data_IF_107219482394
#
_entry.id   IF_107219482394
#
_cell.length_a   1.000
_cell.length_b   1.000
_cell.length_c   1.000
_cell.angle_alpha   90.00
_cell.angle_beta   90.00
_cell.angle_gamma   90.00
#
_symmetry.space_group_name_H-M   'P 1'
#
loop_
_entity.id
_entity.type
_entity.pdbx_description
1 polymer ?
#
# COMPACT_ATOMS: atom_id res chain seq x y z
N UNK A 1 -25.02 7.81 10.92
CA UNK A 1 -25.46 6.25 10.07
C UNK A 1 -26.40 6.24 9.68
N UNK A 2 -26.79 6.29 7.98
CA UNK A 2 -27.64 6.34 7.15
C UNK A 2 -27.39 5.15 6.34
N UNK A 3 -28.24 3.43 6.45
CA UNK A 3 -27.57 2.75 5.12
C UNK A 3 -28.55 3.22 3.99
N UNK A 4 -28.42 3.59 2.47
CA UNK A 4 -29.19 3.53 1.54
C UNK A 4 -28.07 2.78 0.49
N UNK A 5 -29.29 2.10 -0.51
CA UNK A 5 -29.16 0.75 -1.24
C UNK A 5 -28.15 1.29 -2.42
N UNK A 6 -26.98 2.37 -2.19
CA UNK A 6 -26.23 2.64 -3.54
C UNK A 6 -24.44 1.72 -3.79
N UNK A 7 -24.19 1.25 -2.61
CA UNK A 7 -22.62 0.56 -2.23
C UNK A 7 -22.04 1.94 -2.31
N UNK A 8 -22.50 3.19 -1.79
CA UNK A 8 -21.60 4.37 -1.29
C UNK A 8 -21.30 4.39 0.10
N UNK A 9 -20.55 4.46 0.58
CA UNK A 9 -19.78 4.53 1.74
C UNK A 9 -19.64 5.75 2.17
N UNK A 10 -20.39 6.66 2.05
CA UNK A 10 -19.93 8.36 2.65
C UNK A 10 -19.66 8.44 4.55
N UNK A 11 -18.25 8.53 4.59
CA UNK A 11 -17.72 8.64 5.48
C UNK A 11 -17.79 10.03 5.63
N UNK A 12 -18.47 10.94 6.37
CA UNK A 12 -19.01 12.42 6.39
C UNK A 12 -17.95 13.58 6.19
N UNK A 13 -17.45 13.71 5.00
CA UNK A 13 -16.06 14.45 4.56
C UNK A 13 -15.36 13.93 3.23
N UNK A 14 -15.95 13.24 3.09
CA UNK A 14 -14.75 12.47 1.82
C UNK A 14 -15.73 11.71 0.80
N UNK A 15 -15.52 12.50 -0.21
CA UNK A 15 -16.16 11.23 -1.59
C UNK A 15 -14.71 10.61 -2.49
N UNK A 16 -15.38 9.26 -2.28
CA UNK A 16 -14.52 7.97 -2.56
C UNK A 16 -15.49 7.09 -3.56
N UNK A 17 -14.71 6.93 -5.26
CA UNK A 17 -14.64 6.81 -6.02
C UNK A 17 -14.23 5.95 -6.72
N UNK A 18 -14.48 4.71 -7.26
CA UNK A 18 -13.60 3.54 -8.16
C UNK A 18 -14.09 3.54 -9.62
N UNK A 19 -13.07 3.85 -10.92
CA UNK A 19 -13.36 3.97 -12.32
C UNK A 19 -12.84 2.86 -12.72
N UNK A 20 -13.52 2.47 -13.72
CA UNK A 20 -12.18 1.30 -14.89
C UNK A 20 -12.41 2.64 -16.29
N UNK A 21 -11.36 3.26 -16.53
CA UNK A 21 -10.69 4.14 -17.37
C UNK A 21 -11.14 3.29 -18.82
N UNK A 22 -11.65 3.41 -19.77
CA UNK A 22 -11.79 2.61 -21.33
C UNK A 22 -10.21 3.28 -21.81
N UNK A 23 -10.23 4.63 -21.70
CA UNK A 23 -9.28 5.41 -21.96
C UNK A 23 -7.51 5.50 -21.93
N UNK A 24 -6.84 4.45 -22.51
CA UNK A 24 -5.67 3.88 -21.43
C UNK A 24 -4.75 5.03 -21.30
N UNK A 25 -5.15 6.35 -20.66
CA UNK A 25 -4.12 7.93 -20.21
C UNK A 25 -3.61 7.58 -18.58
N UNK A 26 -4.02 6.27 -18.12
CA UNK A 26 -3.42 6.13 -16.90
C UNK A 26 -2.64 4.51 -16.43
N UNK A 27 -2.22 4.04 -17.77
CA UNK A 27 -1.80 2.65 -17.79
C UNK A 27 -2.85 1.43 -17.61
N UNK A 28 -3.01 1.22 -19.27
CA UNK A 28 -3.87 0.00 -19.47
C UNK A 28 -5.22 0.03 -19.53
N UNK A 29 -5.84 -0.13 -20.95
CA UNK A 29 -7.37 -0.55 -21.05
C UNK A 29 -7.87 -1.76 -19.99
N UNK A 30 -9.02 -1.02 -19.25
CA UNK A 30 -9.40 -2.22 -18.07
C UNK A 30 -8.88 -1.98 -16.21
N UNK A 31 -7.72 -1.22 -16.43
CA UNK A 31 -7.22 -0.91 -15.27
C UNK A 31 -8.28 -0.04 -14.30
N UNK A 32 -8.36 -0.43 -12.60
CA UNK A 32 -9.37 -0.03 -11.73
C UNK A 32 -8.15 1.73 -11.40
N UNK A 33 -9.07 2.47 -11.10
CA UNK A 33 -8.17 3.56 -10.29
C UNK A 33 -9.10 3.88 -9.03
N UNK A 34 -8.71 4.24 -7.89
CA UNK A 34 -9.35 4.71 -6.96
C UNK A 34 -8.99 6.60 -7.01
N UNK A 35 -10.16 6.72 -6.75
CA UNK A 35 -9.91 8.50 -6.54
C UNK A 35 -10.28 8.64 -4.92
N UNK A 36 -9.55 9.97 -4.36
CA UNK A 36 -9.94 10.26 -3.19
C UNK A 36 -10.69 11.47 -3.52
N UNK A 37 -11.75 12.69 -3.06
CA UNK A 37 -11.51 13.41 -3.02
C UNK A 37 -12.36 14.67 -1.71
N UNK A 38 -11.24 15.37 -0.94
CA UNK A 38 -11.63 15.93 0.05
C UNK A 38 -12.85 17.45 -0.26
N UNK A 39 -13.49 17.45 0.50
CA UNK A 39 -14.71 18.59 1.25
C UNK A 39 -14.09 20.04 0.20
N UNK A 40 -12.53 20.29 0.20
CA UNK A 40 -11.65 21.42 0.05
C UNK A 40 -11.28 21.49 -1.25
N UNK A 41 -11.66 20.15 -2.15
CA UNK A 41 -11.94 19.87 -3.89
C UNK A 41 -9.94 19.60 -3.85
N UNK A 42 -9.13 19.22 -2.77
CA UNK A 42 -8.39 18.22 -2.99
C UNK A 42 -8.58 17.21 -3.43
N UNK A 43 -7.55 16.02 -3.84
CA UNK A 43 -7.49 14.72 -4.00
C UNK A 43 -6.48 14.57 -4.65
N UNK A 44 -6.39 12.68 -4.47
CA UNK A 44 -5.42 12.08 -5.08
C UNK A 44 -6.08 10.71 -5.94
N UNK A 45 -5.34 10.28 -7.12
CA UNK A 45 -5.58 9.40 -7.53
C UNK A 45 -4.35 7.85 -7.07
N UNK A 46 -4.76 7.12 -7.25
CA UNK A 46 -3.86 6.00 -6.44
C UNK A 46 -3.38 5.54 -7.97
N UNK A 47 -2.38 4.50 -8.22
CA UNK A 47 -1.80 3.70 -9.06
C UNK A 47 -2.93 2.62 -9.56
N UNK A 48 -3.36 2.60 -10.95
CA UNK A 48 -3.69 1.34 -11.15
C UNK A 48 -3.47 -0.06 -10.95
N UNK A 49 -3.35 -1.11 -10.33
CA UNK A 49 -2.61 -2.27 -9.86
C UNK A 49 -2.65 -2.14 -8.35
N UNK A 50 -2.17 -1.30 -7.93
CA UNK A 50 -1.72 -1.11 -6.55
C UNK A 50 -2.88 -1.52 -5.10
N UNK A 51 -4.09 -1.39 -5.45
CA UNK A 51 -5.29 -1.83 -4.77
C UNK A 51 -6.38 -2.33 -5.23
N UNK A 52 -6.18 -2.92 -6.53
CA UNK A 52 -7.06 -3.61 -7.37
C UNK A 52 -8.14 -4.40 -6.87
N UNK A 53 -7.28 -5.06 -6.05
CA UNK A 53 -8.30 -6.32 -5.07
C UNK A 53 -9.10 -6.19 -3.95
N UNK A 54 -9.05 -4.94 -3.18
CA UNK A 54 -10.10 -4.67 -2.13
C UNK A 54 -9.95 -3.66 -1.53
N UNK A 55 -11.89 -2.95 -1.83
CA UNK A 55 -11.33 -1.21 -1.92
C UNK A 55 -11.82 -0.81 -0.19
N UNK A 56 -12.30 -2.10 0.59
CA UNK A 56 -11.90 -1.68 2.29
C UNK A 56 -10.70 -1.50 2.88
N UNK A 57 -9.75 -2.60 1.87
CA UNK A 57 -7.84 -1.79 2.34
C UNK A 57 -7.54 -0.63 1.97
N UNK A 58 -7.87 -0.38 0.94
CA UNK A 58 -7.68 1.17 0.14
C UNK A 58 -8.07 2.19 1.30
N UNK A 59 -9.40 2.03 1.41
CA UNK A 59 -9.75 2.65 2.67
C UNK A 59 -9.30 3.24 4.35
N UNK A 60 -8.90 2.18 4.38
CA UNK A 60 -8.67 1.79 6.10
C UNK A 60 -6.75 2.42 5.32
N UNK A 61 -5.90 1.98 4.52
CA UNK A 61 -4.60 3.07 3.98
C UNK A 61 -4.70 4.57 4.14
N UNK A 62 -5.80 4.50 3.33
CA UNK A 62 -6.37 6.38 3.16
C UNK A 62 -6.62 6.91 4.74
N UNK A 63 -7.16 6.20 5.37
CA UNK A 63 -8.12 6.85 6.81
C UNK A 63 -7.21 6.98 7.31
N UNK A 64 -5.82 6.75 7.35
CA UNK A 64 -4.58 6.84 8.10
C UNK A 64 -4.42 8.37 8.42
N UNK A 65 -3.83 9.05 6.69
CA UNK A 65 -3.92 10.40 6.67
C UNK A 65 -4.76 11.16 7.32
N UNK A 66 -5.71 10.78 7.72
CA UNK A 66 -6.94 11.62 8.11
C UNK A 66 -7.40 11.30 9.73
N UNK A 67 -7.03 10.57 10.15
CA UNK A 67 -7.51 9.68 11.45
C UNK A 67 -6.48 9.34 12.68
N UNK A 68 -5.21 9.42 11.71
CA UNK A 68 -4.10 9.09 12.60
C UNK A 68 -4.48 8.08 13.39
N UNK A 69 -4.75 6.79 12.53
CA UNK A 69 -4.69 5.78 12.57
C UNK A 69 -4.21 4.70 11.83
N UNK A 70 -3.17 3.56 12.22
CA UNK A 70 -1.89 2.96 11.48
C UNK A 70 -2.75 2.25 9.86
N UNK A 71 -2.06 2.59 9.06
CA UNK A 71 -2.60 1.96 7.67
C UNK A 71 -2.52 0.53 7.47
N UNK A 72 -2.79 0.25 6.27
CA UNK A 72 -3.15 -1.36 5.94
C UNK A 72 -1.61 -2.02 6.31
N UNK A 73 -0.63 -1.83 5.83
CA UNK A 73 0.45 -1.60 5.24
C UNK A 73 1.44 -1.88 6.77
N UNK A 74 0.63 -0.85 7.48
CA UNK A 74 1.67 -0.64 9.19
C UNK A 74 1.17 -1.95 10.05
N UNK A 75 -0.35 -2.50 9.62
CA UNK A 75 -0.74 -3.79 10.56
C UNK A 75 -0.22 -4.64 10.27
N UNK A 76 0.03 -5.12 8.60
CA UNK A 76 1.01 -5.77 8.33
C UNK A 76 2.40 -6.19 8.76
N UNK A 77 3.26 -5.14 8.75
CA UNK A 77 4.40 -5.57 9.94
C UNK A 77 4.88 -4.13 10.03
N UNK A 78 5.64 -3.78 11.05
CA UNK A 78 7.00 -2.96 11.21
C UNK A 78 8.07 -3.11 11.24
N UNK A 79 9.08 -2.13 11.71
CA UNK A 79 10.55 -2.80 12.15
C UNK A 79 10.67 -2.52 13.86
N UNK A 80 11.24 -3.90 14.06
CA UNK A 80 11.48 -4.12 15.35
C UNK A 80 11.81 -2.81 16.23
N UNK A 81 12.18 -1.95 15.80
CA UNK A 81 12.60 -0.69 16.60
C UNK A 81 13.03 0.43 15.69
N UNK A 82 13.37 1.60 16.31
CA UNK A 82 13.75 3.01 15.32
C UNK A 82 15.61 2.56 14.88
N UNK A 83 15.95 1.20 15.06
CA UNK A 83 17.20 1.41 14.30
C UNK A 83 17.54 -0.41 13.68
N UNK A 84 16.30 -1.13 13.63
CA UNK A 84 16.63 -2.71 13.22
C UNK A 84 15.86 -2.75 11.85
N UNK A 85 16.30 -3.69 11.35
CA UNK A 85 15.92 -3.83 9.61
C UNK A 85 14.93 -4.89 9.99
N UNK A 86 15.11 -5.77 10.98
CA UNK A 86 13.80 -6.44 10.95
C UNK A 86 12.71 -6.15 11.27
N UNK A 87 11.93 -6.75 10.52
CA UNK A 87 10.09 -6.42 10.46
C UNK A 87 9.84 -7.50 11.72
N UNK A 88 8.92 -7.05 12.12
CA UNK A 88 7.87 -8.03 12.98
C UNK A 88 6.44 -7.78 12.82
N UNK A 89 5.89 -9.30 12.47
CA UNK A 89 4.60 -9.03 12.25
C UNK A 89 3.62 -8.53 12.86
N UNK A 90 2.33 -7.84 12.68
CA UNK A 90 1.20 -7.64 13.17
C UNK A 90 0.17 -8.67 13.80
N UNK A 91 -0.46 -8.49 14.73
CA UNK A 91 -1.49 -9.27 15.27
C UNK A 91 -2.30 -9.77 13.74
N UNK A 92 -2.50 -11.12 14.52
CA UNK A 92 -3.02 -12.26 12.95
C UNK A 92 -2.03 -12.46 11.56
N UNK A 93 -1.26 -11.83 11.42
CA UNK A 93 -0.37 -11.56 10.52
C UNK A 93 0.85 -12.88 10.46
N UNK A 94 1.01 -13.60 9.44
CA UNK A 94 2.08 -14.89 9.72
C UNK A 94 3.09 -14.13 8.90
N UNK A 95 4.49 -13.82 9.08
CA UNK A 95 6.09 -13.77 8.45
C UNK A 95 6.27 -14.63 7.58
N UNK A 96 6.47 -14.75 6.51
CA UNK A 96 6.35 -15.85 5.77
C UNK A 96 8.30 -16.09 5.20
N UNK A 97 9.26 -13.99 5.26
CA UNK A 97 9.91 -14.14 4.50
C UNK A 97 10.37 -12.52 4.83
N UNK A 98 11.73 -12.25 5.13
CA UNK A 98 11.69 -11.01 4.89
C UNK A 98 13.80 -10.82 4.02
N UNK A 99 13.88 -9.75 3.31
CA UNK A 99 15.19 -9.38 3.00
C UNK A 99 15.32 -7.94 2.87
N UNK A 100 16.23 -7.82 3.07
CA UNK A 100 17.07 -6.58 2.59
C UNK A 100 16.72 -5.78 1.37
N UNK A 101 16.14 -4.17 0.84
CA UNK A 101 16.12 -4.12 -0.15
C UNK A 101 16.72 -2.58 -0.50
N UNK A 102 17.34 -1.87 -1.82
CA UNK A 102 17.37 -1.13 -2.75
C UNK A 102 16.56 -0.56 -2.88
N UNK A 103 15.14 0.19 -2.18
CA UNK A 103 14.35 1.00 -3.06
C UNK A 103 14.52 2.49 -3.64
N UNK A 104 16.24 2.74 -3.83
CA UNK A 104 16.43 4.18 -4.57
C UNK A 104 15.83 5.11 -3.85
N UNK A 105 15.21 4.93 -2.72
CA UNK A 105 14.48 6.53 -2.49
C UNK A 105 16.01 6.83 -1.80
N UNK A 106 15.82 8.50 -1.83
CA UNK A 106 16.75 9.39 -1.46
C UNK A 106 17.40 9.18 -0.09
N UNK A 107 18.57 9.66 0.00
CA UNK A 107 19.29 9.70 1.17
C UNK A 107 18.83 9.77 2.99
N UNK A 108 17.30 10.03 2.86
CA UNK A 108 16.93 10.20 4.39
C UNK A 108 16.41 9.03 4.56
N UNK A 109 16.17 8.18 3.74
CA UNK A 109 15.75 6.16 4.43
C UNK A 109 17.45 5.88 4.20
N UNK A 110 17.70 5.15 5.07
CA UNK A 110 18.77 4.78 5.72
C UNK A 110 18.77 3.08 6.05
N UNK A 111 17.57 3.10 6.05
CA UNK A 111 16.86 1.17 6.24
C UNK A 111 15.77 0.81 4.98
N UNK A 112 15.81 -0.21 4.26
CA UNK A 112 15.07 -0.64 3.66
C UNK A 112 14.57 -2.03 3.83
N UNK A 113 13.81 -2.60 3.98
CA UNK A 113 13.22 -4.05 3.96
C UNK A 113 12.23 -4.48 3.31
N UNK A 114 11.98 -5.53 2.65
CA UNK A 114 10.49 -6.18 2.29
C UNK A 114 10.32 -7.64 2.97
N UNK A 115 9.26 -7.88 3.30
CA UNK A 115 8.82 -8.95 3.27
C UNK A 115 7.25 -9.33 2.84
N UNK A 116 7.78 -10.95 2.49
CA UNK A 116 5.82 -11.57 2.43
C UNK A 116 5.65 -11.80 3.41
N UNK A 117 4.07 -11.45 3.61
CA UNK A 117 3.77 -11.71 4.32
C UNK A 117 1.90 -12.46 4.58
N UNK A 118 1.84 -12.99 5.54
CA UNK A 118 0.12 -13.97 5.01
C UNK A 118 -0.76 -13.12 6.08
N UNK A 119 -1.68 -12.81 5.29
CA UNK A 119 -2.77 -12.47 6.41
C UNK A 119 -4.45 -13.02 5.60
N UNK A 120 -4.77 -13.72 6.58
CA UNK A 120 -6.01 -14.41 6.44
C UNK A 120 -5.89 -15.38 5.02
N UNK A 121 -4.48 -16.12 4.98
CA UNK A 121 -4.45 -17.29 3.60
C UNK A 121 -4.01 -16.15 2.47
N UNK A 122 -4.41 -14.59 2.27
CA UNK A 122 -3.30 -14.12 1.50
C UNK A 122 -2.35 -13.61 1.25
N UNK A 123 -1.36 -13.56 0.07
CA UNK A 123 -0.01 -13.15 0.57
C UNK A 123 0.14 -11.94 0.00
N UNK A 124 0.29 -10.71 1.08
CA UNK A 124 1.25 -9.48 0.65
C UNK A 124 2.72 -9.22 0.72
N UNK A 125 3.23 -8.54 0.12
CA UNK A 125 4.52 -8.06 0.43
C UNK A 125 4.21 -6.73 0.65
N UNK A 126 5.42 -6.52 1.45
CA UNK A 126 5.29 -4.88 2.33
C UNK A 126 7.25 -4.76 1.73
N UNK A 127 7.53 -3.10 1.67
CA UNK A 127 8.34 -2.36 1.63
C UNK A 127 8.31 -1.60 2.90
N UNK A 128 9.27 -1.50 3.99
CA UNK A 128 9.42 -0.94 5.31
C UNK A 128 10.30 0.01 5.00
N UNK A 129 10.29 1.01 5.22
CA UNK A 129 11.59 2.25 4.62
C UNK A 129 11.66 3.07 6.05
N UNK A 130 12.70 3.04 6.63
CA UNK A 130 13.19 3.88 7.74
C UNK A 130 14.18 5.40 7.49
N UNK A 131 13.02 6.33 7.92
CA UNK A 131 13.89 7.21 7.66
C UNK A 131 15.13 7.56 9.00
N UNK A 132 15.92 8.47 8.69
CA UNK A 132 16.93 9.08 9.90
C UNK A 132 16.21 9.81 10.69
N UNK A 133 15.33 10.57 10.06
CA UNK A 133 15.06 11.57 10.95
C UNK A 133 13.42 11.17 10.29
N UNK A 134 12.51 10.94 11.45
CA UNK A 134 11.16 10.84 11.41
C UNK A 134 10.84 9.55 11.33
N UNK A 135 9.28 9.15 10.95
CA UNK A 135 8.83 7.51 11.20
C UNK A 135 9.18 7.07 10.52
N UNK A 136 9.12 5.62 10.35
CA UNK A 136 9.12 5.03 9.39
C UNK A 136 7.72 5.12 8.42
N UNK A 137 8.01 4.58 7.54
CA UNK A 137 6.59 4.73 6.08
C UNK A 137 6.80 2.58 5.52
N UNK A 138 5.92 2.95 5.39
CA UNK A 138 5.63 1.28 4.49
C UNK A 138 4.10 1.26 3.87
N UNK A 139 4.89 0.52 2.71
CA UNK A 139 3.94 0.49 1.35
C UNK A 139 3.45 -1.30 0.93
N UNK A 140 2.13 -1.75 0.59
CA UNK A 140 1.99 -3.04 0.74
C UNK A 140 1.71 -3.34 -0.84
N UNK A 141 1.96 -4.46 -1.05
CA UNK A 141 0.90 -4.93 -2.88
C UNK A 141 0.96 -6.20 -2.32
N UNK A 142 -0.16 -6.76 -2.89
CA UNK A 142 -0.70 -8.16 -3.56
C UNK A 142 0.46 -8.63 -4.64
N UNK A 143 0.66 -9.64 -4.81
CA UNK A 143 1.26 -10.65 -6.11
C UNK A 143 0.89 -9.61 -7.34
N UNK A 144 -0.36 -10.31 -7.67
CA UNK A 144 -0.36 -9.61 -8.58
C UNK A 144 -0.83 -8.02 -9.40
N UNK A 145 -1.26 -7.29 -8.15
CA UNK A 145 -0.65 -5.75 -8.50
C UNK A 145 0.42 -5.55 -8.52
N UNK A 146 1.57 -6.57 -8.35
CA UNK A 146 3.45 -5.85 -8.26
C UNK A 146 3.68 -6.89 -9.55
N UNK A 147 3.08 -7.50 -9.87
CA UNK A 147 3.32 -8.66 -11.49
C UNK A 147 4.46 -9.33 -10.83
N UNK A 148 4.05 -9.88 -9.78
CA UNK A 148 5.40 -10.89 -9.10
C UNK A 148 4.45 -12.31 -8.18
N UNK A 149 5.53 -13.17 -8.39
CA UNK A 149 5.09 -14.19 -7.37
C UNK A 149 5.28 -14.65 -6.45
N UNK A 150 6.37 -14.26 -5.96
CA UNK A 150 7.56 -14.30 -4.90
C UNK A 150 8.37 -13.03 -4.24
N UNK A 151 8.78 -13.55 -2.74
CA UNK A 151 9.44 -12.35 -2.45
C UNK A 151 10.83 -11.84 -3.45
N UNK A 152 11.58 -13.13 -3.97
CA UNK A 152 12.68 -12.45 -4.90
C UNK A 152 12.51 -11.53 -5.81
N UNK A 153 11.34 -11.98 -6.48
CA UNK A 153 10.76 -11.18 -7.81
C UNK A 153 10.40 -9.76 -7.00
N UNK A 154 9.74 -9.64 -6.14
CA UNK A 154 9.31 -8.56 -5.25
C UNK A 154 10.52 -7.68 -5.10
N UNK A 155 11.51 -7.87 -4.77
CA UNK A 155 13.25 -7.19 -4.72
C UNK A 155 13.36 -6.53 -5.60
N UNK A 156 13.27 -7.33 -6.59
CA UNK A 156 14.00 -6.98 -8.10
C UNK A 156 13.27 -6.15 -8.24
N UNK A 157 11.53 -6.08 -8.03
CA UNK A 157 10.84 -4.96 -8.79
C UNK A 157 11.18 -3.89 -8.58
N UNK A 158 11.16 -3.92 -6.75
CA UNK A 158 11.48 -2.51 -5.99
C UNK A 158 12.60 -1.95 -6.24
N UNK A 159 13.72 -2.82 -6.63
CA UNK A 159 15.29 -1.91 -6.95
C UNK A 159 15.47 -1.60 -8.16
N UNK A 160 14.38 -2.41 -9.09
CA UNK A 160 14.37 -1.70 -10.52
C UNK A 160 13.79 -0.35 -10.58
N UNK A 161 13.36 0.51 -9.62
CA UNK A 161 12.76 1.49 -9.66
C UNK A 161 11.40 1.26 -9.87
N UNK A 162 10.69 0.55 -9.75
CA UNK A 162 9.26 -0.04 -10.13
C UNK A 162 8.72 0.12 -11.27
N UNK A 163 8.10 -1.03 -12.26
CA UNK A 163 8.48 -0.67 -13.66
C UNK A 163 8.05 0.72 -14.00
N UNK A 164 8.80 1.65 -14.48
CA UNK A 164 8.01 3.18 -14.90
C UNK A 164 6.76 2.55 -16.32
N UNK A 165 5.56 3.08 -15.68
CA UNK A 165 4.59 3.15 -16.72
C UNK A 165 4.85 3.45 -18.67
#
# INVERSE_FOLDING_TARGET
>A
MVERADGVVHSYGLEVRGYTTADGALGGPDALVWSFLAVDGSGTLDEPGRWTVDFDVWVEDKAEKTHGEPGFADRLTQFADDRSTDLVPGPGVEMVAQRLADAGYDAEYVRQSVAEVRLDGRTWFVLASGERVGGAFYEAWDPESAGVTDLAGFVTWVESGRGTP
#
